data_IF_081045797249
#
_entry.id   IF_081045797249
#
_cell.length_a   1.000
_cell.length_b   1.000
_cell.length_c   1.000
_cell.angle_alpha   90.00
_cell.angle_beta   90.00
_cell.angle_gamma   90.00
#
_symmetry.space_group_name_H-M   'P 1'
#
loop_
_entity.id
_entity.type
_entity.pdbx_description
1 polymer ?
#
# COMPACT_ATOMS: atom_id res chain seq x y z
N UNK A 1 -35.99 4.63 -15.74
CA UNK A 1 -34.71 5.40 -15.73
C UNK A 1 -35.03 6.70 -15.01
N UNK A 2 -33.79 6.52 -14.08
CA UNK A 2 -34.12 8.34 -13.57
C UNK A 2 -33.33 8.79 -14.80
N UNK A 3 -33.83 9.75 -14.99
CA UNK A 3 -33.24 11.08 -15.83
C UNK A 3 -32.29 11.24 -15.58
N UNK A 4 -31.31 11.61 -14.81
CA UNK A 4 -29.99 11.07 -14.81
C UNK A 4 -28.92 10.21 -15.00
N UNK A 5 -29.61 9.04 -15.28
CA UNK A 5 -28.50 7.76 -15.72
C UNK A 5 -28.43 7.97 -17.53
N UNK A 6 -29.26 8.05 -17.84
CA UNK A 6 -29.43 8.53 -19.68
C UNK A 6 -28.31 9.62 -19.99
N UNK A 7 -28.31 10.60 -19.23
CA UNK A 7 -27.52 11.64 -20.03
C UNK A 7 -26.03 11.45 -19.79
N UNK A 8 -25.68 10.51 -18.55
CA UNK A 8 -24.74 10.16 -17.92
C UNK A 8 -23.74 8.85 -18.37
N UNK A 9 -24.28 8.03 -19.46
CA UNK A 9 -24.58 7.36 -20.25
C UNK A 9 -23.70 7.28 -21.73
N UNK A 10 -24.50 8.95 -22.05
CA UNK A 10 -24.07 9.28 -23.45
C UNK A 10 -22.65 9.84 -23.12
N UNK A 11 -22.72 10.74 -22.24
CA UNK A 11 -20.44 11.42 -21.64
C UNK A 11 -19.83 10.21 -21.83
N UNK A 12 -20.25 8.78 -20.91
CA UNK A 12 -19.01 7.55 -21.19
C UNK A 12 -18.96 7.46 -22.11
N UNK A 13 -20.07 6.84 -23.09
CA UNK A 13 -20.21 6.55 -24.54
C UNK A 13 -19.37 7.48 -25.30
N UNK A 14 -19.72 8.68 -25.40
CA UNK A 14 -18.80 9.64 -26.25
C UNK A 14 -17.04 9.46 -25.69
N UNK A 15 -16.98 9.58 -24.54
CA UNK A 15 -15.25 9.61 -24.02
C UNK A 15 -14.88 8.22 -24.29
N UNK A 16 -15.59 6.81 -24.56
CA UNK A 16 -15.03 5.71 -25.03
C UNK A 16 -15.11 5.91 -26.72
N UNK A 17 -15.68 6.29 -27.21
CA UNK A 17 -14.98 6.36 -28.40
C UNK A 17 -14.27 7.46 -29.18
N UNK A 18 -14.09 8.09 -28.60
CA UNK A 18 -13.63 9.50 -29.00
C UNK A 18 -11.73 8.96 -29.35
N UNK A 19 -11.25 8.24 -28.71
CA UNK A 19 -10.08 7.44 -29.37
C UNK A 19 -8.62 8.30 -28.87
N UNK A 20 -8.58 8.79 -27.89
CA UNK A 20 -7.09 8.89 -26.79
C UNK A 20 -7.21 8.12 -25.45
N UNK A 21 -5.51 7.38 -25.99
CA UNK A 21 -5.93 6.23 -24.88
C UNK A 21 -5.40 6.79 -23.45
N UNK A 22 -6.53 7.01 -23.06
CA UNK A 22 -6.57 6.86 -21.21
C UNK A 22 -7.10 5.42 -20.76
N UNK A 23 -7.18 5.09 -19.91
CA UNK A 23 -7.34 3.11 -20.16
C UNK A 23 -9.08 3.16 -19.81
N UNK A 24 -9.05 2.63 -20.75
CA UNK A 24 -10.89 2.62 -20.60
C UNK A 24 -10.85 2.00 -19.51
N UNK A 25 -10.04 1.01 -19.42
CA UNK A 25 -10.78 0.12 -17.86
C UNK A 25 -11.03 0.90 -16.70
N UNK A 26 -10.26 2.49 -16.69
CA UNK A 26 -10.15 2.88 -15.47
C UNK A 26 -11.60 3.96 -15.27
N UNK A 27 -11.95 4.76 -16.74
CA UNK A 27 -13.13 4.92 -17.14
C UNK A 27 -14.43 4.54 -16.57
N UNK A 28 -14.27 2.94 -17.00
CA UNK A 28 -15.42 2.46 -16.59
C UNK A 28 -16.14 1.93 -14.91
N UNK A 29 -14.60 2.02 -14.84
CA UNK A 29 -13.87 0.82 -13.03
C UNK A 29 -14.80 2.11 -12.13
N UNK A 30 -14.56 3.85 -12.75
CA UNK A 30 -14.58 4.97 -12.03
C UNK A 30 -16.65 4.76 -12.02
N UNK A 31 -16.90 4.70 -13.16
CA UNK A 31 -18.28 4.69 -13.57
C UNK A 31 -19.38 3.70 -12.43
N UNK A 32 -18.52 2.47 -12.78
CA UNK A 32 -18.92 1.72 -11.96
C UNK A 32 -18.96 1.53 -10.71
N UNK A 33 -17.98 2.02 -10.18
CA UNK A 33 -17.79 2.49 -8.70
C UNK A 33 -18.82 3.80 -8.00
N UNK A 34 -19.19 4.02 -9.15
CA UNK A 34 -20.27 5.82 -8.55
C UNK A 34 -21.43 5.05 -8.41
N UNK A 35 -21.60 4.21 -9.75
CA UNK A 35 -23.54 3.86 -9.83
C UNK A 35 -23.99 2.55 -9.81
N UNK A 36 -23.22 1.19 -8.78
CA UNK A 36 -23.04 -0.28 -8.88
C UNK A 36 -23.44 -0.81 -10.23
N UNK A 37 -23.47 -2.09 -9.02
CA UNK A 37 -23.08 -3.39 -10.47
C UNK A 37 -24.48 -3.10 -11.26
N UNK A 38 -25.53 -3.30 -10.87
CA UNK A 38 -27.32 -3.10 -11.13
C UNK A 38 -27.24 -1.85 -12.19
N UNK A 39 -26.91 -0.78 -12.30
CA UNK A 39 -26.74 0.29 -13.20
C UNK A 39 -26.14 -0.37 -14.60
N UNK A 40 -25.33 -1.08 -13.95
CA UNK A 40 -23.88 -1.65 -14.65
C UNK A 40 -24.70 -2.99 -15.73
N UNK A 41 -25.53 -3.50 -15.17
CA UNK A 41 -26.77 -4.87 -15.59
C UNK A 41 -27.57 -4.35 -17.04
N UNK A 42 -28.40 -2.73 -16.33
CA UNK A 42 -29.23 -2.33 -17.49
C UNK A 42 -28.27 -1.67 -18.64
N UNK A 43 -27.45 -0.74 -18.66
CA UNK A 43 -26.56 -0.36 -19.53
C UNK A 43 -26.57 -1.55 -20.37
N UNK A 44 -25.95 -2.72 -19.79
CA UNK A 44 -25.64 -4.21 -20.63
C UNK A 44 -26.45 -4.70 -21.19
N UNK A 45 -27.89 -4.56 -21.39
CA UNK A 45 -28.93 -5.13 -21.91
C UNK A 45 -29.23 -4.07 -22.95
N UNK A 46 -28.91 -2.94 -23.10
CA UNK A 46 -28.86 -1.91 -24.16
C UNK A 46 -28.12 -1.46 -25.38
N UNK A 47 -26.73 -1.64 -24.44
CA UNK A 47 -25.38 -1.75 -25.62
C UNK A 47 -24.83 -3.04 -25.83
N UNK A 48 -25.98 -4.00 -26.64
CA UNK A 48 -25.50 -5.32 -26.96
C UNK A 48 -24.67 -5.44 -28.37
N UNK A 49 -24.53 -4.02 -29.09
CA UNK A 49 -23.97 -3.58 -30.48
C UNK A 49 -22.56 -3.19 -30.24
N UNK A 50 -21.17 -4.42 -29.75
CA UNK A 50 -19.56 -4.08 -30.14
C UNK A 50 -19.33 -2.83 -30.19
N UNK A 51 -18.28 -2.35 -29.57
CA UNK A 51 -17.38 -1.29 -29.21
C UNK A 51 -16.48 -1.27 -28.45
N UNK A 52 -16.35 -2.58 -27.20
CA UNK A 52 -15.22 -2.62 -26.28
C UNK A 52 -14.53 -4.12 -26.73
N UNK A 53 -12.95 -4.31 -26.35
CA UNK A 53 -12.85 -5.86 -26.44
C UNK A 53 -12.99 -6.55 -25.44
N UNK A 54 -13.54 -7.98 -25.21
CA UNK A 54 -14.28 -8.47 -24.15
C UNK A 54 -12.62 -8.36 -23.04
N UNK A 55 -11.57 -8.27 -23.75
CA UNK A 55 -10.27 -8.08 -22.13
C UNK A 55 -10.44 -6.84 -21.55
N UNK A 56 -11.09 -5.78 -22.18
CA UNK A 56 -11.66 -4.36 -21.15
C UNK A 56 -12.47 -4.75 -20.32
N UNK A 57 -13.60 -5.28 -21.03
CA UNK A 57 -14.64 -5.91 -19.44
C UNK A 57 -14.30 -6.88 -18.38
N UNK A 58 -13.92 -7.93 -19.31
CA UNK A 58 -13.08 -8.73 -17.90
C UNK A 58 -12.25 -7.86 -16.73
N UNK A 59 -11.24 -7.01 -17.66
CA UNK A 59 -10.52 -6.06 -16.53
C UNK A 59 -11.32 -5.46 -16.01
N UNK A 60 -12.65 -4.75 -15.79
CA UNK A 60 -13.53 -4.06 -15.46
C UNK A 60 -14.09 -4.65 -14.26
N UNK A 61 -14.80 -5.41 -14.90
CA UNK A 61 -15.36 -6.79 -13.63
C UNK A 61 -14.57 -7.33 -12.39
N UNK A 62 -13.23 -7.35 -12.83
CA UNK A 62 -12.01 -7.76 -11.93
C UNK A 62 -11.58 -6.56 -11.05
N UNK A 63 -11.84 -5.15 -11.67
CA UNK A 63 -11.35 -4.63 -10.62
C UNK A 63 -12.61 -3.92 -9.59
N UNK A 64 -13.65 -4.28 -10.32
CA UNK A 64 -15.41 -4.23 -9.22
C UNK A 64 -14.96 -5.31 -8.14
N UNK A 65 -14.11 -6.25 -7.98
CA UNK A 65 -14.06 -7.16 -6.72
C UNK A 65 -13.61 -6.50 -5.29
N UNK A 66 -12.30 -5.63 -6.01
CA UNK A 66 -11.55 -5.14 -5.14
C UNK A 66 -11.87 -3.39 -4.54
N UNK A 67 -12.08 -3.10 -3.57
CA UNK A 67 -12.06 -1.78 -2.96
C UNK A 67 -11.37 -0.89 -3.68
N UNK A 68 -11.38 0.48 -4.08
CA UNK A 68 -10.18 1.72 -4.41
C UNK A 68 -8.93 1.71 -3.53
N UNK A 69 -8.84 1.00 -2.65
CA UNK A 69 -7.79 1.33 -1.83
C UNK A 69 -7.27 -0.58 -2.15
N UNK A 70 -7.82 -1.51 -2.39
CA UNK A 70 -7.25 -2.64 -2.05
C UNK A 70 -6.47 -2.33 -3.39
N UNK A 71 -7.18 -1.60 -4.91
CA UNK A 71 -6.52 -1.80 -5.96
C UNK A 71 -5.12 -1.20 -6.03
N UNK A 72 -5.24 0.06 -5.25
CA UNK A 72 -3.93 0.79 -5.19
C UNK A 72 -3.10 0.24 -4.99
N UNK A 73 -3.06 -1.25 -3.98
CA UNK A 73 -2.26 -2.23 -3.04
C UNK A 73 -1.57 -2.93 -4.48
N UNK A 74 -2.54 -3.17 -4.56
CA UNK A 74 -2.64 -4.65 -5.78
C UNK A 74 -1.96 -3.94 -7.29
N UNK A 75 -2.02 -2.57 -7.31
CA UNK A 75 -1.24 -2.23 -9.00
C UNK A 75 -0.10 -2.42 -8.22
N UNK A 76 0.21 -1.82 -7.24
CA UNK A 76 1.73 -1.28 -6.86
C UNK A 76 2.32 -2.95 -6.68
N UNK A 77 2.21 -3.96 -6.46
CA UNK A 77 2.49 -4.97 -6.35
C UNK A 77 2.86 -5.43 -7.54
N UNK A 78 2.18 -5.47 -8.62
CA UNK A 78 2.36 -5.20 -10.63
C UNK A 78 3.55 -4.52 -10.87
N UNK A 79 3.48 -3.63 -9.95
CA UNK A 79 4.67 -2.35 -10.63
C UNK A 79 6.16 -2.81 -10.35
N UNK A 80 6.95 -1.96 -10.64
CA UNK A 80 8.51 -2.63 -10.79
C UNK A 80 8.65 -3.22 -9.80
N UNK A 81 8.69 -2.49 -8.23
CA UNK A 81 9.30 -2.63 -6.96
C UNK A 81 8.48 -3.91 -6.83
N UNK A 82 7.54 -4.36 -7.07
CA UNK A 82 6.54 -5.63 -6.60
C UNK A 82 6.08 -5.23 -4.67
N UNK A 83 6.09 -4.30 -4.35
CA UNK A 83 6.20 -3.82 -3.53
C UNK A 83 5.42 -2.59 -3.28
N UNK A 84 4.48 -2.13 -2.08
CA UNK A 84 3.66 -1.17 -1.73
C UNK A 84 4.67 -0.63 -0.37
N UNK A 85 4.27 0.65 -0.63
CA UNK A 85 4.31 1.40 1.16
C UNK A 85 3.05 2.30 1.66
N UNK A 86 2.46 1.56 2.82
CA UNK A 86 1.75 1.89 3.33
C UNK A 86 2.17 3.01 4.52
N UNK A 87 1.31 4.18 4.28
CA UNK A 87 1.98 5.27 5.55
C UNK A 87 0.78 5.32 6.12
N UNK A 88 0.78 6.04 7.77
CA UNK A 88 -0.34 6.07 8.88
C UNK A 88 -0.05 7.33 9.54
N UNK A 89 -0.61 8.74 9.12
CA UNK A 89 0.09 9.37 9.66
C UNK A 89 -0.12 9.63 11.50
N UNK A 90 -1.23 9.09 11.99
CA UNK A 90 -1.62 9.43 13.27
C UNK A 90 -2.03 7.97 13.65
N UNK A 91 -1.69 7.48 14.40
CA UNK A 91 -1.93 6.07 15.16
C UNK A 91 -3.12 5.74 15.59
N UNK A 92 -3.24 4.42 15.67
CA UNK A 92 -4.66 3.39 15.67
C UNK A 92 -5.28 3.54 16.89
N UNK A 93 -5.25 4.85 17.69
CA UNK A 93 -6.24 4.41 18.73
C UNK A 93 -6.98 5.95 18.88
N UNK A 94 -8.58 5.94 18.71
CA UNK A 94 -9.38 6.97 19.34
C UNK A 94 -9.16 7.24 20.25
N UNK A 95 -8.50 8.52 20.53
CA UNK A 95 -8.46 9.60 21.74
C UNK A 95 -7.21 9.70 22.59
N UNK A 96 -6.40 8.39 21.27
CA UNK A 96 -5.07 9.04 21.75
C UNK A 96 -4.22 8.70 20.32
N UNK A 97 -3.71 10.20 19.92
CA UNK A 97 -2.91 9.91 18.77
C UNK A 97 -1.18 9.00 19.01
N UNK A 98 -0.99 7.94 18.72
CA UNK A 98 -0.02 7.00 18.44
C UNK A 98 0.99 8.09 16.97
N UNK A 99 2.08 7.51 17.62
CA UNK A 99 3.47 8.38 16.47
C UNK A 99 2.79 7.28 14.84
N UNK A 100 3.01 8.33 13.98
CA UNK A 100 3.25 7.75 12.58
C UNK A 100 3.66 6.73 12.14
N UNK A 101 3.57 5.94 11.24
CA UNK A 101 4.48 4.85 10.74
C UNK A 101 4.05 4.56 9.29
N UNK A 102 5.14 3.46 8.84
CA UNK A 102 4.69 3.19 7.62
C UNK A 102 5.34 1.66 7.42
N UNK A 103 4.78 1.21 6.31
CA UNK A 103 5.10 -0.54 6.18
C UNK A 103 4.80 -0.86 4.55
N UNK A 104 6.12 -1.90 4.48
CA UNK A 104 5.91 -2.41 3.21
C UNK A 104 4.40 -3.30 3.24
N UNK A 105 3.93 -3.93 1.96
CA UNK A 105 2.78 -5.04 1.70
C UNK A 105 3.76 -5.41 0.30
N UNK A 106 4.55 -6.68 0.44
CA UNK A 106 4.92 -7.97 -0.37
C UNK A 106 5.95 -8.43 -0.54
N UNK A 107 6.35 -7.44 0.53
CA UNK A 107 8.17 -8.26 0.76
C UNK A 107 8.08 -9.71 0.83
N UNK A 108 7.74 -10.04 1.85
CA UNK A 108 7.18 -11.62 2.33
C UNK A 108 6.71 -12.39 1.11
N UNK A 109 5.81 -12.45 0.33
CA UNK A 109 5.40 -13.07 -0.87
C UNK A 109 6.20 -13.19 -2.05
N UNK A 110 6.93 -12.03 -2.08
CA UNK A 110 7.63 -11.66 -3.73
C UNK A 110 8.74 -11.91 -3.51
N UNK A 111 9.51 -11.40 -2.09
CA UNK A 111 11.41 -11.73 -1.85
C UNK A 111 11.26 -12.54 -0.99
N UNK A 112 10.24 -13.45 -0.39
CA UNK A 112 10.90 -14.05 0.69
C UNK A 112 11.46 -13.52 1.88
N UNK A 113 11.25 -12.44 2.23
CA UNK A 113 11.68 -11.35 3.16
C UNK A 113 10.93 -11.26 4.42
N UNK A 114 10.97 -10.90 5.44
CA UNK A 114 10.12 -9.84 6.63
C UNK A 114 9.52 -8.65 5.97
N UNK A 115 8.31 -8.46 6.22
CA UNK A 115 7.64 -7.04 5.98
C UNK A 115 8.35 -6.26 6.65
N UNK A 116 8.73 -5.00 6.56
CA UNK A 116 9.46 -3.73 7.56
C UNK A 116 8.39 -3.07 7.71
N UNK A 117 8.34 -2.56 9.12
CA UNK A 117 7.93 -1.63 9.75
C UNK A 117 8.56 -0.46 10.19
N UNK A 118 8.42 0.94 10.09
CA UNK A 118 9.27 1.75 10.29
C UNK A 118 8.38 2.76 11.64
N UNK A 119 7.97 3.39 12.85
CA UNK A 119 7.87 4.05 13.68
C UNK A 119 7.99 5.37 14.51
N UNK A 120 7.49 6.20 14.01
CA UNK A 120 8.01 7.91 14.87
C UNK A 120 8.82 8.58 13.84
N UNK A 121 8.98 8.43 12.74
CA UNK A 121 9.65 8.97 11.54
C UNK A 121 8.33 9.43 10.59
N UNK A 122 8.37 10.69 10.09
CA UNK A 122 7.36 11.25 9.16
C UNK A 122 7.10 10.63 8.24
N UNK A 123 5.85 10.50 7.23
CA UNK A 123 5.86 9.58 6.06
C UNK A 123 6.93 9.68 4.90
N UNK A 124 7.36 10.73 4.63
CA UNK A 124 8.42 11.39 3.55
C UNK A 124 9.85 10.59 3.95
N UNK A 125 10.33 10.30 5.40
CA UNK A 125 11.27 9.64 5.44
C UNK A 125 11.32 8.36 5.61
N UNK A 126 10.11 8.21 6.36
CA UNK A 126 9.94 6.47 6.41
C UNK A 126 9.74 5.85 5.24
N UNK A 127 9.24 6.22 3.88
CA UNK A 127 8.81 6.06 2.38
C UNK A 127 10.28 5.45 2.08
N UNK A 128 11.01 6.97 2.01
CA UNK A 128 12.46 6.99 1.74
C UNK A 128 13.08 5.73 2.03
N UNK A 129 13.16 5.75 3.43
CA UNK A 129 13.94 4.46 3.75
C UNK A 129 13.85 3.18 3.84
N UNK A 130 12.62 2.97 3.74
CA UNK A 130 11.56 1.41 3.31
C UNK A 130 12.28 1.38 1.79
N UNK A 131 11.88 2.69 1.18
CA UNK A 131 11.70 1.95 -0.45
C UNK A 131 13.22 1.80 -0.53
N UNK A 132 14.29 2.51 -0.11
CA UNK A 132 15.32 2.25 -0.17
C UNK A 132 15.84 0.77 0.32
N UNK A 133 15.34 -0.04 0.75
CA UNK A 133 15.24 -1.48 0.94
C UNK A 133 14.87 -1.94 0.52
N UNK A 134 13.62 -1.86 -0.35
CA UNK A 134 12.67 -2.53 -1.42
C UNK A 134 13.27 -2.86 -1.76
N UNK A 135 13.82 -1.78 -2.81
CA UNK A 135 15.00 -2.16 -4.12
C UNK A 135 16.07 -2.45 -4.04
N UNK A 136 16.87 -2.53 -2.58
CA UNK A 136 17.84 -3.31 -2.42
C UNK A 136 17.28 -5.06 -1.94
N UNK A 137 16.79 -5.52 -1.14
CA UNK A 137 15.81 -6.72 -1.29
C UNK A 137 15.68 -7.00 -2.27
N UNK A 138 14.96 -6.44 -3.33
CA UNK A 138 14.18 -6.89 -4.61
C UNK A 138 15.63 -7.35 -5.16
N UNK A 139 16.85 -6.44 -5.29
CA UNK A 139 18.26 -6.55 -6.17
C UNK A 139 18.52 -7.85 -5.24
N UNK A 140 18.28 -8.72 -4.50
CA UNK A 140 19.51 -9.89 -3.64
C UNK A 140 20.34 -9.08 -2.77
N UNK A 141 20.05 -7.82 -2.22
CA UNK A 141 20.89 -7.31 -1.54
C UNK A 141 20.25 -7.18 0.03
N UNK A 142 19.37 -8.51 0.92
CA UNK A 142 19.25 -8.00 2.00
C UNK A 142 19.59 -7.74 3.22
N UNK A 143 19.88 -6.57 4.26
CA UNK A 143 19.85 -6.06 4.62
C UNK A 143 20.52 -7.15 5.99
N UNK A 144 21.24 -6.84 6.89
CA UNK A 144 21.80 -7.73 8.38
C UNK A 144 21.22 -7.50 9.01
N UNK A 145 20.44 -8.35 9.80
CA UNK A 145 19.83 -8.24 10.83
C UNK A 145 20.86 -7.95 12.11
N UNK A 146 19.91 -7.01 13.07
CA UNK A 146 20.68 -6.84 14.69
C UNK A 146 22.14 -6.56 14.46
N UNK A 147 22.52 -5.82 13.28
CA UNK A 147 23.93 -5.21 12.75
C UNK A 147 23.59 -3.44 12.59
N UNK A 148 24.36 -2.22 12.93
CA UNK A 148 24.16 -1.48 12.66
C UNK A 148 24.06 -1.11 11.34
N UNK A 149 23.34 -0.40 10.54
CA UNK A 149 23.72 0.17 9.25
C UNK A 149 23.80 1.78 9.18
N UNK A 150 23.93 2.20 8.42
CA UNK A 150 24.18 3.23 7.81
C UNK A 150 22.93 3.38 7.08
N UNK A 151 21.78 4.57 7.08
CA UNK A 151 20.29 4.79 6.12
C UNK A 151 21.03 5.67 4.95
N UNK A 152 20.50 6.16 4.32
CA UNK A 152 20.44 7.18 3.31
C UNK A 152 21.27 8.18 3.48
N UNK A 153 20.68 8.97 4.81
CA UNK A 153 21.28 10.23 5.63
C UNK A 153 22.28 10.03 6.63
N UNK A 154 23.02 8.88 6.27
CA UNK A 154 24.12 8.70 7.04
C UNK A 154 23.49 8.47 8.49
N UNK A 155 22.33 8.65 9.24
CA UNK A 155 21.94 8.25 10.27
C UNK A 155 22.03 6.35 10.82
N UNK A 156 22.61 6.07 11.62
CA UNK A 156 22.55 4.79 12.04
C UNK A 156 21.33 4.10 12.36
N UNK A 157 20.54 2.99 11.53
CA UNK A 157 19.87 1.78 11.47
C UNK A 157 20.02 0.64 12.11
N UNK A 158 18.78 0.04 12.52
CA UNK A 158 19.00 -1.46 12.98
C UNK A 158 17.39 -1.97 12.40
N UNK A 159 17.70 -3.45 11.77
CA UNK A 159 16.80 -4.10 11.77
C UNK A 159 16.54 -5.56 13.13
N UNK A 160 15.51 -5.34 13.90
CA UNK A 160 15.01 -6.01 15.17
C UNK A 160 13.60 -6.44 14.48
N UNK A 161 13.87 -8.18 14.92
CA UNK A 161 12.27 -9.02 14.46
C UNK A 161 11.33 -8.16 15.48
N UNK A 162 10.14 -7.86 15.11
CA UNK A 162 8.73 -7.48 15.94
C UNK A 162 8.39 -9.19 16.46
N UNK A 163 7.39 -8.74 17.67
CA UNK A 163 6.51 -9.86 18.11
C UNK A 163 5.55 -10.06 17.76
N UNK A 164 4.88 -11.22 17.39
CA UNK A 164 3.69 -11.37 16.82
C UNK A 164 2.39 -10.35 16.58
N UNK A 165 2.34 -9.94 17.72
CA UNK A 165 1.21 -9.07 18.02
C UNK A 165 1.23 -7.60 17.40
N UNK A 166 2.47 -7.35 17.07
CA UNK A 166 2.57 -6.16 16.20
C UNK A 166 1.43 -6.17 14.49
N UNK A 167 1.34 -7.16 13.77
CA UNK A 167 1.11 -7.69 12.88
C UNK A 167 -0.74 -7.42 12.76
N UNK A 168 -1.07 -7.26 14.03
CA UNK A 168 -2.49 -7.34 13.96
C UNK A 168 -2.88 -5.35 15.13
N UNK A 169 -1.90 -5.21 14.76
CA UNK A 169 -1.42 -3.76 15.45
C UNK A 169 -1.34 -2.44 14.41
N UNK A 170 -0.46 -2.98 13.49
CA UNK A 170 -0.42 -1.83 12.86
C UNK A 170 -0.09 -2.59 10.90
N UNK A 171 0.28 -3.67 10.76
CA UNK A 171 -0.05 -4.64 9.33
C UNK A 171 -1.33 -4.89 8.51
N UNK A 172 -2.53 -4.17 8.74
CA UNK A 172 -3.54 -4.29 8.38
C UNK A 172 -3.16 -4.73 7.03
N UNK A 173 -3.15 -3.99 5.97
CA UNK A 173 -2.79 -4.21 4.73
C UNK A 173 -1.91 -5.61 3.80
N UNK A 174 -0.89 -5.42 5.04
CA UNK A 174 0.03 -6.96 4.64
C UNK A 174 -0.75 -8.00 4.79
N UNK A 175 -1.44 -8.68 6.13
CA UNK A 175 -2.35 -9.24 6.80
C UNK A 175 -3.16 -9.71 5.49
N UNK A 176 -4.29 -8.99 4.96
CA UNK A 176 -5.18 -8.95 3.91
C UNK A 176 -4.41 -9.46 2.49
N UNK A 177 -3.22 -8.57 2.20
CA UNK A 177 -2.90 -9.30 0.59
C UNK A 177 -2.18 -11.05 1.02
N UNK A 178 -1.59 -10.88 2.28
CA UNK A 178 -0.97 -12.62 2.62
C UNK A 178 -1.55 -13.46 2.59
N UNK A 179 -3.10 -13.15 2.96
CA UNK A 179 -4.23 -13.92 3.93
C UNK A 179 -3.24 -14.53 4.67
N UNK A 180 -2.87 -13.85 5.49
CA UNK A 180 -2.62 -14.80 6.96
C UNK A 180 -1.68 -14.11 7.68
N UNK A 181 -1.87 -14.37 8.99
CA UNK A 181 -1.12 -12.97 9.78
C UNK A 181 0.25 -13.82 10.16
N UNK A 182 0.55 -15.01 9.55
CA UNK A 182 1.59 -16.04 9.97
C UNK A 182 3.47 -15.60 9.24
N UNK A 183 3.54 -14.52 8.92
CA UNK A 183 4.56 -14.04 8.13
C UNK A 183 5.57 -13.03 9.51
N UNK A 184 7.14 -13.68 8.75
CA UNK A 184 7.84 -12.13 9.81
C UNK A 184 7.59 -10.90 9.53
N UNK A 185 7.83 -10.18 10.42
CA UNK A 185 8.16 -8.81 10.05
C UNK A 185 9.34 -8.19 10.93
N UNK A 186 10.26 -7.20 10.74
CA UNK A 186 11.03 -6.54 11.12
C UNK A 186 10.86 -5.06 11.46
N UNK A 187 10.89 -4.40 12.20
CA UNK A 187 11.09 -3.11 12.75
C UNK A 187 12.24 -2.67 12.46
N UNK A 188 12.44 -1.35 11.73
CA UNK A 188 13.38 -0.60 10.81
C UNK A 188 13.64 0.13 12.43
N UNK A 189 14.44 0.23 13.24
CA UNK A 189 14.91 0.80 14.31
C UNK A 189 15.86 2.14 14.23
N UNK A 190 15.66 3.11 14.45
CA UNK A 190 16.82 4.43 13.74
C UNK A 190 17.03 5.33 15.41
N UNK A 191 18.26 5.88 15.55
CA UNK A 191 18.96 6.60 16.35
C UNK A 191 18.28 7.99 16.54
N UNK A 192 18.17 8.88 17.25
CA UNK A 192 17.97 10.68 17.38
C UNK A 192 19.29 10.54 16.61
N UNK A 193 19.14 11.77 17.02
CA UNK A 193 20.10 12.89 16.44
C UNK A 193 21.25 13.40 16.61
N UNK A 194 21.48 13.00 18.41
CA UNK A 194 22.49 12.26 19.04
C UNK A 194 23.38 11.40 19.12
N UNK A 195 22.84 10.05 17.85
CA UNK A 195 23.14 8.97 18.27
C UNK A 195 22.66 8.49 18.76
N UNK A 196 22.05 8.22 19.95
CA UNK A 196 20.94 7.56 20.84
C UNK A 196 20.67 6.56 20.26
N UNK A 197 20.14 5.43 20.71
CA UNK A 197 19.49 4.11 20.71
C UNK A 197 18.14 4.42 21.33
N UNK A 198 16.84 3.75 21.29
CA UNK A 198 15.70 4.00 21.88
C UNK A 198 15.97 3.19 22.78
N UNK A 199 16.85 2.39 23.30
CA UNK A 199 17.28 1.56 24.54
C UNK A 199 18.56 2.19 25.48
N UNK A 200 19.12 3.79 24.87
CA UNK A 200 19.94 4.30 25.12
C UNK A 200 19.20 5.52 26.59
N UNK A 201 20.08 5.69 27.94
CA UNK A 201 19.15 6.65 28.76
C UNK A 201 19.00 7.80 28.30
N UNK A 202 19.93 8.37 27.26
CA UNK A 202 19.49 9.83 26.62
C UNK A 202 19.06 10.07 25.55
N UNK A 203 18.19 8.83 25.11
CA UNK A 203 17.39 8.71 23.84
C UNK A 203 16.53 10.24 23.49
N UNK A 204 16.30 11.24 22.56
CA UNK A 204 15.95 12.23 22.29
C UNK A 204 15.25 12.14 21.14
N UNK A 205 14.18 11.31 20.57
CA UNK A 205 13.68 11.18 19.64
C UNK A 205 12.93 12.49 19.18
N UNK A 206 12.30 13.26 18.21
CA UNK A 206 11.47 13.90 17.82
C UNK A 206 9.78 13.42 17.87
N UNK A 207 10.01 11.84 17.83
CA UNK A 207 8.56 11.50 18.17
C UNK A 207 8.92 10.13 18.45
N UNK A 208 8.36 10.06 19.64
CA UNK A 208 7.96 8.42 20.09
C UNK A 208 8.14 7.08 19.10
N UNK A 209 9.13 6.21 19.28
CA UNK A 209 9.06 5.14 18.38
C UNK A 209 9.11 3.99 19.52
N UNK A 210 7.88 3.36 19.97
CA UNK A 210 7.50 2.42 20.12
C UNK A 210 8.29 0.68 19.44
N UNK A 211 9.01 0.12 20.51
CA UNK A 211 10.10 -0.82 20.36
C UNK A 211 8.68 -2.34 20.12
N UNK A 212 8.86 -2.69 19.19
CA UNK A 212 7.80 -4.05 18.92
C UNK A 212 8.62 -5.03 18.64
N UNK A 213 9.42 -5.27 19.75
CA UNK A 213 10.55 -6.27 19.83
C UNK A 213 10.01 -7.71 20.59
N UNK A 214 9.98 -8.43 20.54
CA UNK A 214 10.17 -10.13 20.76
C UNK A 214 10.71 -10.18 21.85
#
# INVERSE_FOLDING_TARGET
>A
MNPGYSENIEVLRSRLLQKDYYPATTLVTNFLRRWGYVAATELFREAEGNELAPGVWQAAIASLRHTPEEAIVLDALEGPDNCHLMSVEVGCNPGQPGPAFSYTVGLWHNFSHPELICIGLGASAASSLLGFYVKRIASGKAPQTDLPLQDIEGYAIQFKTCRPEAKTQYLYWATWFNSTPDYPVMQLVWQDKNSRWPWDDDFHPPAAQPLLLS
#
